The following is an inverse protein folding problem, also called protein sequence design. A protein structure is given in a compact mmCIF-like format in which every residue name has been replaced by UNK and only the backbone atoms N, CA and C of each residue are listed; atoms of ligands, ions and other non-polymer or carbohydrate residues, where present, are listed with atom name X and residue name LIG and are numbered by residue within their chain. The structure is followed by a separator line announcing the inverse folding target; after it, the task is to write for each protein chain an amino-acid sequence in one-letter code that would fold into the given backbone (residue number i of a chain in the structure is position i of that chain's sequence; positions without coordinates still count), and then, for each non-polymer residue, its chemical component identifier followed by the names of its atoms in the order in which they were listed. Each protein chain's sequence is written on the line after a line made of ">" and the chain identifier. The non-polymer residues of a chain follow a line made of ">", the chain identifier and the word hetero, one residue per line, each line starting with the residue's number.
data_IF_916923535794
#
_entry.id   IF_916923535794
#
_cell.length_a   1.000
_cell.length_b   1.000
_cell.length_c   1.000
_cell.angle_alpha   90.00
_cell.angle_beta   90.00
_cell.angle_gamma   90.00
#
_symmetry.space_group_name_H-M   'P 1'
#
loop_
_entity.id
_entity.type
_entity.pdbx_description
1 polymer ?
#
# COMPACT_ATOMS: atom_id res chain seq x y z
N UNK A 1 -20.66 -24.12 -10.59
CA UNK A 1 -21.24 -23.46 -9.64
C UNK A 1 -20.73 -23.47 -8.36
N UNK A 2 -20.20 -22.32 -7.90
CA UNK A 2 -19.16 -21.95 -7.39
C UNK A 2 -20.74 -22.00 -5.67
N UNK A 3 -20.24 -22.29 -5.13
CA UNK A 3 -21.41 -21.90 -3.48
C UNK A 3 -20.72 -21.07 -2.83
N UNK A 4 -20.89 -19.77 -2.86
CA UNK A 4 -20.72 -18.86 -1.54
C UNK A 4 -21.38 -18.85 -0.80
N UNK A 5 -21.23 -19.37 0.46
CA UNK A 5 -22.24 -19.00 1.98
C UNK A 5 -22.80 -18.00 2.26
N UNK A 6 -24.56 -17.58 2.03
CA UNK A 6 -25.47 -16.69 2.30
C UNK A 6 -25.14 -16.47 3.62
N UNK A 7 -25.16 -15.10 4.13
CA UNK A 7 -25.23 -14.58 5.11
C UNK A 7 -26.53 -14.83 5.69
N UNK A 8 -26.35 -15.08 7.33
CA UNK A 8 -28.00 -15.38 7.44
C UNK A 8 -28.69 -14.09 8.04
N UNK A 9 -29.58 -13.89 7.37
CA UNK A 9 -30.50 -13.07 7.50
C UNK A 9 -31.09 -13.18 8.98
N UNK A 10 -30.72 -11.85 9.72
CA UNK A 10 -31.09 -11.28 11.31
C UNK A 10 -32.38 -10.39 11.19
N UNK A 11 -33.09 -11.49 10.77
CA UNK A 11 -34.74 -10.12 11.76
C UNK A 11 -35.26 -11.05 12.93
N UNK A 12 -34.46 -10.61 13.77
CA UNK A 12 -35.91 -10.77 15.27
C UNK A 12 -35.22 -9.53 15.95
N UNK A 13 -35.58 -8.23 15.95
CA UNK A 13 -36.31 -7.07 16.96
C UNK A 13 -36.78 -7.72 17.70
N UNK A 14 -36.51 -7.94 18.96
CA UNK A 14 -37.34 -8.03 20.51
C UNK A 14 -36.77 -6.96 21.37
N UNK A 15 -37.14 -5.61 21.87
CA UNK A 15 -37.24 -4.65 22.93
C UNK A 15 -37.33 -5.32 23.79
N UNK A 16 -36.01 -4.95 24.67
CA UNK A 16 -36.51 -5.29 26.18
C UNK A 16 -37.03 -4.18 27.27
N UNK A 17 -37.76 -4.61 28.08
CA UNK A 17 -38.43 -3.59 28.70
C UNK A 17 -37.51 -2.94 29.86
N UNK A 18 -38.04 -2.02 30.13
CA UNK A 18 -37.95 -0.78 31.11
C UNK A 18 -38.17 -1.25 32.76
N UNK A 19 -36.67 -1.09 33.71
CA UNK A 19 -37.14 -1.44 34.74
C UNK A 19 -35.85 -0.08 35.45
N UNK A 20 -36.41 0.64 36.66
CA UNK A 20 -35.79 1.89 37.61
C UNK A 20 -35.23 1.04 38.80
N UNK A 21 -34.03 0.57 38.78
CA UNK A 21 -33.80 0.89 40.58
C UNK A 21 -32.41 1.08 40.88
N UNK A 22 -32.66 2.27 41.87
CA UNK A 22 -31.31 3.34 42.59
C UNK A 22 -30.65 2.20 43.36
N UNK A 23 -29.35 1.97 43.29
CA UNK A 23 -28.55 1.64 43.93
C UNK A 23 -27.05 1.97 44.27
N UNK A 24 -26.70 3.08 44.77
CA UNK A 24 -25.03 3.20 45.86
C UNK A 24 -23.58 2.58 45.02
N UNK A 25 -22.73 3.51 44.21
CA UNK A 25 -21.29 3.33 45.02
C UNK A 25 -20.47 2.06 45.08
N UNK A 26 -19.49 2.30 44.57
CA UNK A 26 -17.87 1.87 44.79
C UNK A 26 -17.14 2.20 43.47
N UNK A 27 -16.03 2.77 43.70
CA UNK A 27 -15.05 3.40 42.69
C UNK A 27 -13.80 2.14 42.08
N UNK A 28 -13.97 2.49 40.68
CA UNK A 28 -12.88 1.77 40.05
C UNK A 28 -12.14 2.55 39.11
N UNK A 29 -11.22 2.57 39.26
CA UNK A 29 -10.35 3.88 38.06
C UNK A 29 -10.40 3.21 36.98
N UNK A 30 -11.00 3.71 35.90
CA UNK A 30 -10.45 2.74 34.31
C UNK A 30 -10.17 4.15 33.79
N UNK A 31 -9.12 4.43 33.17
CA UNK A 31 -8.17 5.23 32.08
C UNK A 31 -9.17 5.09 30.77
N UNK A 32 -9.81 6.25 30.50
CA UNK A 32 -10.20 6.90 29.49
C UNK A 32 -8.97 6.70 28.64
N UNK A 33 -8.68 6.32 27.03
CA UNK A 33 -7.68 6.66 26.50
C UNK A 33 -7.59 8.20 26.17
N UNK A 34 -6.77 9.17 26.15
CA UNK A 34 -6.78 10.77 25.73
C UNK A 34 -7.05 11.18 24.50
N UNK A 35 -7.81 11.89 24.28
CA UNK A 35 -8.01 12.23 22.97
C UNK A 35 -6.74 12.90 22.29
N UNK A 36 -6.40 12.64 20.74
CA UNK A 36 -5.24 13.76 20.23
C UNK A 36 -5.59 14.63 20.68
N UNK A 37 -4.46 15.28 21.04
CA UNK A 37 -4.34 17.13 21.33
C UNK A 37 -4.83 17.63 19.64
N UNK A 38 -5.62 19.27 20.06
CA UNK A 38 -6.40 19.66 19.27
C UNK A 38 -4.59 20.41 18.54
N UNK A 39 -4.89 20.90 16.94
CA UNK A 39 -2.90 21.65 17.22
C UNK A 39 -3.27 23.05 17.55
N UNK A 40 -2.47 22.86 18.19
CA UNK A 40 -1.76 24.33 18.59
C UNK A 40 -1.44 25.16 17.31
N UNK A 41 -2.09 26.41 17.61
CA UNK A 41 -2.11 27.63 16.55
C UNK A 41 -0.28 27.85 17.12
N UNK A 42 0.12 28.80 15.96
CA UNK A 42 1.02 29.46 15.82
C UNK A 42 1.36 30.04 16.97
N UNK A 43 2.64 29.84 17.33
CA UNK A 43 3.22 30.75 18.83
C UNK A 43 3.45 32.31 18.18
N UNK A 44 2.75 32.97 18.95
CA UNK A 44 3.31 34.59 18.45
C UNK A 44 4.39 35.12 19.24
N UNK A 45 5.63 35.84 18.50
CA UNK A 45 6.19 36.04 18.79
C UNK A 45 7.92 35.24 18.93
N UNK A 46 8.94 34.97 18.20
CA UNK A 46 10.48 35.40 18.40
C UNK A 46 11.20 33.71 18.67
N UNK A 47 10.87 32.73 18.46
CA UNK A 47 11.79 31.96 18.45
C UNK A 47 11.12 31.10 17.41
N UNK A 48 12.37 30.66 16.11
CA UNK A 48 11.60 29.76 15.11
C UNK A 48 11.61 28.37 15.67
N UNK A 49 11.35 27.97 16.62
CA UNK A 49 11.13 26.43 16.83
C UNK A 49 10.31 25.56 16.82
N UNK A 50 10.25 24.82 15.74
CA UNK A 50 9.02 23.87 15.77
C UNK A 50 9.07 22.70 16.82
N UNK A 51 7.65 22.41 17.58
CA UNK A 51 7.55 21.40 18.11
C UNK A 51 6.98 20.10 17.57
N UNK A 52 8.11 19.45 17.93
CA UNK A 52 8.02 17.76 17.36
C UNK A 52 7.27 16.95 18.26
N UNK A 53 6.10 16.20 18.13
CA UNK A 53 5.74 15.05 18.91
C UNK A 53 6.57 13.87 18.83
N UNK A 54 7.30 13.63 20.09
CA UNK A 54 7.56 11.96 20.35
C UNK A 54 7.02 11.38 21.17
N UNK A 55 6.00 9.96 20.52
CA UNK A 55 5.41 9.35 21.20
C UNK A 55 4.28 10.18 21.45
N UNK A 56 4.00 11.62 20.93
CA UNK A 56 2.60 12.17 21.77
C UNK A 56 2.76 13.05 22.50
N UNK A 57 4.27 13.35 22.77
CA UNK A 57 4.89 14.38 23.92
C UNK A 57 5.82 15.72 23.08
N UNK A 58 5.08 16.79 23.40
CA UNK A 58 5.71 17.58 22.30
C UNK A 58 7.26 18.17 23.27
N UNK A 59 8.08 18.08 21.64
CA UNK A 59 9.40 19.00 22.08
C UNK A 59 9.89 19.40 21.17
N UNK A 60 10.25 20.49 21.51
CA UNK A 60 10.83 21.79 20.75
C UNK A 60 12.58 21.46 19.94
N UNK A 61 12.28 20.54 19.01
CA UNK A 61 13.58 20.12 18.24
C UNK A 61 13.44 20.56 16.70
N UNK A 62 12.62 21.35 16.22
CA UNK A 62 12.54 21.68 14.68
C UNK A 62 13.07 22.72 14.73
N UNK A 63 13.88 23.59 13.49
CA UNK A 63 13.57 24.85 13.10
C UNK A 63 13.27 25.11 11.78
N UNK A 64 12.28 25.84 11.51
CA UNK A 64 11.87 25.92 9.85
C UNK A 64 12.63 26.78 9.45
N UNK A 65 13.01 26.96 7.63
CA UNK A 65 13.54 27.42 7.38
C UNK A 65 12.95 27.68 5.70
N UNK A 66 12.29 29.09 5.39
CA UNK A 66 11.52 29.15 4.28
C UNK A 66 12.70 29.64 2.87
N UNK A 67 12.74 28.89 1.77
CA UNK A 67 13.17 28.74 0.60
C UNK A 67 12.50 28.83 -0.29
N UNK A 68 12.91 29.28 -1.68
CA UNK A 68 12.03 29.04 -3.26
C UNK A 68 12.67 28.07 -3.68
N UNK A 69 12.38 27.24 -4.52
CA UNK A 69 13.23 26.04 -5.24
C UNK A 69 12.18 26.16 -6.80
N UNK A 70 12.84 26.05 -8.08
CA UNK A 70 12.01 25.95 -9.06
C UNK A 70 10.84 26.85 -9.11
N UNK A 71 10.06 28.05 -8.87
CA UNK A 71 9.17 28.82 -8.34
C UNK A 71 8.31 28.05 -7.39
N UNK A 72 8.47 27.07 -6.85
CA UNK A 72 7.96 26.78 -5.73
C UNK A 72 8.39 27.45 -4.60
N UNK A 73 7.84 27.35 -3.38
CA UNK A 73 7.61 27.88 -2.18
C UNK A 73 8.29 26.35 -1.26
N UNK A 74 8.94 26.67 -0.11
CA UNK A 74 9.69 25.59 0.29
C UNK A 74 9.75 25.52 2.09
N UNK A 75 9.03 25.06 2.43
CA UNK A 75 9.32 25.15 4.12
C UNK A 75 10.15 24.03 4.43
N UNK A 76 11.49 24.23 5.04
CA UNK A 76 12.17 23.33 5.35
C UNK A 76 12.26 23.27 7.03
N UNK A 77 11.70 21.82 7.79
CA UNK A 77 12.08 21.21 9.12
C UNK A 77 13.23 20.94 9.61
N UNK A 78 14.39 21.77 10.01
CA UNK A 78 15.66 21.12 10.44
C UNK A 78 15.54 20.18 11.46
N UNK A 79 15.48 18.89 11.68
CA UNK A 79 15.91 18.27 13.13
C UNK A 79 16.96 18.55 13.96
N UNK A 80 16.46 19.12 15.17
CA UNK A 80 17.78 19.28 15.49
C UNK A 80 18.61 17.84 16.47
N UNK A 81 19.80 17.38 15.95
CA UNK A 81 20.03 15.84 16.71
C UNK A 81 20.67 15.99 17.47
N UNK A 82 21.25 16.49 18.55
CA UNK A 82 21.28 16.55 20.17
C UNK A 82 19.98 15.63 20.39
N UNK A 83 18.91 16.95 20.66
CA UNK A 83 17.02 16.70 21.20
C UNK A 83 16.97 15.03 20.55
N UNK A 84 17.06 14.93 19.23
CA UNK A 84 16.17 13.73 18.78
C UNK A 84 17.24 12.77 19.33
N UNK A 85 18.64 12.23 19.23
CA UNK A 85 19.17 11.42 20.06
C UNK A 85 18.96 11.54 21.54
N UNK A 86 18.97 12.60 22.02
CA UNK A 86 18.20 12.33 23.48
C UNK A 86 17.15 11.52 23.76
N UNK A 87 16.31 12.17 23.13
CA UNK A 87 14.63 11.11 23.09
C UNK A 87 14.54 9.54 22.64
N UNK A 88 15.61 9.32 21.08
CA UNK A 88 15.69 7.95 20.79
C UNK A 88 16.61 7.12 22.15
N UNK A 89 17.65 7.69 23.03
CA UNK A 89 18.42 6.91 23.87
C UNK A 89 17.52 7.08 24.89
N UNK A 90 16.35 7.28 25.40
CA UNK A 90 15.45 7.19 26.94
C UNK A 90 14.33 6.46 26.61
N UNK A 91 14.03 5.96 25.00
CA UNK A 91 12.78 5.22 25.09
C UNK A 91 13.18 3.76 24.41
N UNK A 92 12.54 3.04 24.31
CA UNK A 92 12.33 1.78 23.84
C UNK A 92 12.15 1.26 22.51
N UNK A 93 12.39 0.09 21.76
CA UNK A 93 12.26 0.70 20.14
C UNK A 93 10.77 0.94 19.86
N UNK A 94 9.91 0.95 18.53
CA UNK A 94 8.57 1.51 17.56
C UNK A 94 8.83 3.14 18.16
N UNK A 95 9.56 3.90 18.56
CA UNK A 95 9.28 4.95 18.79
C UNK A 95 8.78 6.19 17.24
N UNK A 96 7.90 6.66 17.50
CA UNK A 96 7.13 7.75 16.50
C UNK A 96 7.20 8.76 16.55
N UNK A 97 8.02 9.42 15.58
CA UNK A 97 8.25 11.35 15.69
C UNK A 97 7.12 11.66 14.48
N UNK A 98 6.36 12.64 14.79
CA UNK A 98 5.75 13.20 14.07
C UNK A 98 5.74 14.99 14.12
N UNK A 99 6.04 15.15 12.54
CA UNK A 99 6.53 16.37 12.44
C UNK A 99 5.51 17.37 12.01
N UNK A 100 4.39 17.95 12.87
CA UNK A 100 3.61 18.78 12.61
C UNK A 100 3.60 19.84 12.02
N UNK A 101 3.26 20.24 10.33
CA UNK A 101 3.97 21.34 9.52
C UNK A 101 2.22 22.26 9.43
N UNK A 102 2.12 23.38 9.89
CA UNK A 102 1.22 24.20 9.36
C UNK A 102 2.36 25.29 8.26
N UNK A 103 1.80 24.74 6.97
CA UNK A 103 2.90 26.00 5.89
C UNK A 103 1.88 25.71 4.67
N UNK A 104 1.82 26.75 3.93
CA UNK A 104 1.00 27.04 2.65
C UNK A 104 2.00 26.53 1.71
N UNK A 105 3.21 25.82 1.87
CA UNK A 105 3.94 26.18 0.77
C UNK A 105 3.86 24.84 -0.19
N UNK A 106 4.69 25.20 -1.35
CA UNK A 106 4.11 23.96 -2.28
C UNK A 106 4.97 22.74 -2.03
N UNK A 107 6.19 23.48 -1.10
CA UNK A 107 6.94 22.32 -0.66
C UNK A 107 7.43 22.12 0.81
N UNK A 108 7.48 21.03 1.62
CA UNK A 108 7.55 20.63 2.75
C UNK A 108 8.38 19.80 3.07
N UNK A 109 9.78 19.66 3.30
CA UNK A 109 10.87 18.67 3.96
C UNK A 109 10.67 19.00 4.91
N UNK A 110 11.19 17.55 5.54
CA UNK A 110 11.90 17.38 6.92
C UNK A 110 12.87 17.13 6.48
N UNK A 111 14.05 17.85 6.96
CA UNK A 111 15.68 17.57 6.81
C UNK A 111 16.59 17.08 7.92
N UNK A 112 17.14 15.70 8.26
CA UNK A 112 17.71 15.14 9.11
C UNK A 112 19.24 14.42 8.19
N UNK A 113 19.87 14.27 9.12
CA UNK A 113 21.22 13.57 8.74
C UNK A 113 21.25 12.03 9.36
N UNK A 114 22.23 11.50 8.20
CA UNK A 114 21.97 10.23 7.91
C UNK A 114 22.46 9.71 9.41
N UNK A 115 22.95 10.09 10.37
CA UNK A 115 23.43 9.50 11.80
C UNK A 115 22.00 9.18 12.56
N UNK A 116 21.25 10.70 12.43
CA UNK A 116 20.00 10.49 12.99
C UNK A 116 18.90 9.55 12.30
N UNK A 117 19.08 9.00 10.88
CA UNK A 117 18.34 8.24 10.36
C UNK A 117 18.61 6.87 10.76
N UNK A 118 20.41 6.47 11.33
CA UNK A 118 20.83 5.12 11.24
C UNK A 118 20.39 4.94 12.62
N UNK A 119 20.31 6.31 13.87
CA UNK A 119 19.65 5.89 15.16
C UNK A 119 18.57 5.39 14.96
N UNK A 120 17.76 6.26 14.07
CA UNK A 120 15.70 5.61 14.06
C UNK A 120 16.03 4.56 13.57
N UNK A 121 16.92 3.92 12.33
CA UNK A 121 17.04 2.32 11.77
C UNK A 121 17.01 1.71 12.86
N UNK A 122 17.87 1.82 13.88
CA UNK A 122 18.68 0.51 14.94
C UNK A 122 17.43 0.67 16.27
N UNK A 123 16.60 1.79 16.12
CA UNK A 123 15.19 1.39 17.01
C UNK A 123 14.09 1.23 16.77
N UNK A 124 14.15 0.58 15.14
CA UNK A 124 12.64 0.71 14.24
C UNK A 124 11.95 1.57 14.22
N UNK A 125 11.78 3.21 14.64
CA UNK A 125 11.14 4.11 14.81
C UNK A 125 10.60 4.27 13.40
N UNK A 126 9.30 5.12 13.17
CA UNK A 126 8.61 5.63 12.37
C UNK A 126 8.72 7.53 12.10
N UNK A 127 8.96 7.93 11.27
CA UNK A 127 9.14 9.62 10.96
C UNK A 127 7.67 9.43 10.20
N UNK A 128 6.50 10.56 11.03
CA UNK A 128 5.34 10.67 10.29
C UNK A 128 5.32 12.21 10.05
N UNK A 129 5.41 12.98 8.81
CA UNK A 129 5.39 14.35 8.52
C UNK A 129 3.69 14.48 8.48
N UNK A 130 3.13 15.59 9.17
CA UNK A 130 1.99 15.36 9.22
C UNK A 130 1.59 17.46 8.26
N UNK A 131 0.96 17.19 7.16
CA UNK A 131 0.42 18.86 6.50
C UNK A 131 -1.05 18.54 6.66
N UNK A 132 -1.28 19.65 6.71
CA UNK A 132 -3.10 19.53 5.65
C UNK A 132 -3.51 19.17 4.87
N UNK A 133 -2.62 18.45 4.18
CA UNK A 133 -3.06 18.13 2.80
C UNK A 133 -2.71 16.69 2.32
N UNK A 134 -2.01 16.20 3.16
CA UNK A 134 -0.84 14.76 3.20
C UNK A 134 -0.44 14.78 4.63
N UNK A 135 -0.59 12.95 4.79
CA UNK A 135 0.59 12.60 6.10
C UNK A 135 1.82 11.99 5.10
N UNK A 136 2.98 11.81 5.54
CA UNK A 136 4.03 10.79 5.04
C UNK A 136 4.59 9.67 6.49
N UNK A 137 4.38 8.85 6.48
CA UNK A 137 4.37 8.12 7.43
C UNK A 137 5.92 6.74 6.95
N UNK A 138 6.98 7.18 7.17
CA UNK A 138 8.47 6.67 7.05
C UNK A 138 8.79 5.67 7.97
N UNK A 139 8.80 4.53 8.02
CA UNK A 139 9.81 3.92 8.75
C UNK A 139 11.13 3.74 8.54
N UNK A 140 11.80 4.29 9.34
CA UNK A 140 13.18 4.85 8.95
C UNK A 140 13.89 3.52 8.49
N UNK A 141 14.14 2.38 8.79
CA UNK A 141 14.40 1.40 7.84
C UNK A 141 14.24 0.93 6.55
N UNK A 142 13.05 1.80 6.16
CA UNK A 142 12.77 1.94 4.41
C UNK A 142 13.88 2.79 3.54
N UNK A 143 14.46 3.90 4.52
CA UNK A 143 15.64 4.76 3.93
C UNK A 143 16.55 3.82 3.50
N UNK A 144 17.00 3.14 4.29
CA UNK A 144 18.47 2.12 4.53
C UNK A 144 19.47 2.95 4.01
N UNK A 145 19.77 3.80 5.21
CA UNK A 145 21.12 4.71 5.26
C UNK A 145 22.23 4.02 4.93
N UNK A 146 22.24 2.82 5.19
CA UNK A 146 23.89 1.82 4.52
C UNK A 146 23.95 2.07 3.27
N UNK A 147 22.96 1.31 2.74
CA UNK A 147 23.04 1.69 0.71
C UNK A 147 23.56 2.93 0.23
N UNK A 148 22.89 4.10 0.90
CA UNK A 148 22.99 5.77 0.58
C UNK A 148 24.26 5.58 0.76
N UNK A 149 24.64 5.65 1.97
CA UNK A 149 26.14 5.67 2.27
C UNK A 149 27.28 4.91 1.46
N UNK A 150 27.16 3.58 1.09
CA UNK A 150 28.22 3.34 0.26
C UNK A 150 27.92 3.75 -1.41
N UNK A 151 27.08 4.20 -2.14
CA UNK A 151 26.74 4.75 -2.99
C UNK A 151 27.32 5.81 -3.21
N UNK A 152 27.18 7.36 -1.86
CA UNK A 152 27.93 7.87 -1.97
C UNK A 152 30.16 7.98 -2.02
N UNK A 153 30.06 6.83 -1.04
CA UNK A 153 31.63 6.71 -0.89
C UNK A 153 32.07 6.13 0.58
N UNK A 154 32.74 5.30 0.28
CA UNK A 154 32.86 4.43 1.87
C UNK A 154 34.10 5.75 3.17
N UNK A 155 34.34 6.78 2.50
CA UNK A 155 35.00 7.63 3.81
C UNK A 155 33.98 8.84 3.73
N UNK A 156 32.67 8.89 3.55
CA UNK A 156 31.28 9.71 3.74
C UNK A 156 30.89 9.38 5.49
N UNK A 157 31.01 10.36 6.33
CA UNK A 157 30.90 10.44 7.10
C UNK A 157 28.76 10.53 7.00
N UNK A 158 28.36 9.68 7.81
CA UNK A 158 26.41 9.53 8.04
C UNK A 158 26.25 11.34 8.82
N UNK A 159 26.83 11.85 9.67
CA UNK A 159 26.67 13.64 9.71
C UNK A 159 26.87 14.22 8.39
N UNK A 160 27.42 14.16 7.62
CA UNK A 160 27.67 15.01 7.05
C UNK A 160 26.69 14.86 5.34
N UNK A 161 25.25 13.80 5.31
CA UNK A 161 24.76 13.19 4.31
C UNK A 161 23.24 14.19 4.71
N UNK A 162 22.88 14.87 4.39
CA UNK A 162 21.24 15.05 4.51
C UNK A 162 20.72 14.33 3.74
N UNK A 163 19.76 13.97 4.66
CA UNK A 163 18.22 13.05 4.25
C UNK A 163 17.38 14.30 4.27
N UNK A 164 16.58 13.98 3.18
CA UNK A 164 15.11 15.02 3.26
C UNK A 164 14.23 14.40 2.80
N UNK A 165 13.23 14.19 3.48
CA UNK A 165 11.91 13.57 3.26
C UNK A 165 11.06 14.60 2.75
N UNK A 166 9.90 14.43 1.83
CA UNK A 166 9.44 15.60 1.32
C UNK A 166 8.03 15.35 0.88
N UNK A 167 6.78 16.29 1.52
CA UNK A 167 5.63 16.34 0.60
C UNK A 167 5.31 17.39 -0.47
N UNK A 168 5.35 17.37 -1.80
CA UNK A 168 5.32 18.58 -2.60
C UNK A 168 4.02 18.58 -3.44
N UNK A 169 3.74 19.45 -3.79
CA UNK A 169 2.89 19.78 -5.03
C UNK A 169 3.98 19.29 -6.62
N UNK A 170 3.12 18.70 -7.36
CA UNK A 170 4.09 18.50 -8.84
C UNK A 170 4.10 19.48 -9.44
N UNK A 171 5.12 19.57 -10.68
CA UNK A 171 5.81 20.67 -11.02
C UNK A 171 4.56 20.73 -11.85
N UNK A 172 4.47 21.61 -12.81
CA UNK A 172 3.11 22.03 -14.14
C UNK A 172 3.69 21.15 -15.46
N UNK A 173 5.03 20.26 -15.60
CA UNK A 173 5.07 19.48 -16.57
C UNK A 173 4.32 18.50 -15.87
N UNK A 174 4.68 17.80 -14.54
CA UNK A 174 4.07 16.59 -14.34
C UNK A 174 2.61 16.87 -14.53
N UNK A 175 2.09 18.08 -13.87
CA UNK A 175 0.32 18.25 -13.75
C UNK A 175 -0.19 17.89 -15.18
N UNK A 176 0.44 18.42 -16.33
CA UNK A 176 0.17 18.13 -17.35
C UNK A 176 0.02 17.08 -18.43
N UNK A 177 1.12 16.26 -17.34
CA UNK A 177 1.46 14.43 -18.11
C UNK A 177 -0.01 14.17 -17.04
N UNK A 178 0.07 13.67 -16.14
CA UNK A 178 -1.35 13.62 -15.51
C UNK A 178 -3.21 13.91 -15.64
N UNK A 179 -3.03 15.57 -16.31
CA UNK A 179 -4.13 15.64 -16.94
C UNK A 179 -4.46 15.17 -18.40
N UNK A 180 -3.15 14.76 -18.88
CA UNK A 180 -2.97 14.07 -20.45
C UNK A 180 -3.79 12.43 -19.95
N UNK A 181 -2.79 12.01 -19.15
CA UNK A 181 -3.07 10.34 -18.42
C UNK A 181 -4.75 10.33 -18.07
N UNK A 182 -5.77 11.32 -17.73
CA UNK A 182 -6.79 10.98 -16.80
C UNK A 182 -7.45 10.81 -18.32
N UNK A 183 -7.43 11.91 -18.93
CA UNK A 183 -8.23 12.33 -20.64
C UNK A 183 -8.10 10.79 -21.36
N UNK A 184 -6.88 10.40 -21.36
CA UNK A 184 -6.63 8.86 -22.32
C UNK A 184 -7.24 7.72 -21.59
N UNK A 185 -7.02 7.88 -20.19
CA UNK A 185 -7.55 6.51 -19.07
C UNK A 185 -8.96 6.87 -18.44
N UNK A 186 -9.78 7.76 -18.99
CA UNK A 186 -11.19 8.16 -19.28
C UNK A 186 -11.58 8.17 -17.32
N UNK A 187 -10.76 8.53 -16.70
CA UNK A 187 -11.05 8.87 -15.01
C UNK A 187 -10.80 10.27 -14.82
N UNK A 188 -11.63 10.65 -13.52
CA UNK A 188 -11.59 11.87 -13.42
C UNK A 188 -10.76 11.99 -12.18
N UNK A 189 -9.87 13.29 -11.73
CA UNK A 189 -8.71 13.53 -10.79
C UNK A 189 -9.79 14.02 -9.54
N UNK A 190 -9.56 12.80 -8.25
CA UNK A 190 -10.98 14.10 -7.16
C UNK A 190 -10.04 14.80 -6.30
N UNK A 191 -8.89 14.74 -5.89
CA UNK A 191 -8.08 15.52 -5.29
C UNK A 191 -6.68 16.28 -6.31
N UNK A 192 -6.23 17.66 -5.74
CA UNK A 192 -4.91 17.75 -6.23
C UNK A 192 -3.22 16.35 -6.23
N UNK A 193 -2.72 16.05 -7.28
CA UNK A 193 -2.00 14.92 -7.07
C UNK A 193 -0.55 15.72 -5.80
N UNK A 194 -0.29 14.72 -5.15
CA UNK A 194 0.27 14.91 -4.08
C UNK A 194 1.73 14.00 -4.41
N UNK A 195 3.23 14.73 -4.67
CA UNK A 195 4.30 13.69 -4.67
C UNK A 195 5.11 13.90 -3.41
N UNK A 196 5.84 12.01 -3.08
CA UNK A 196 6.56 12.18 -1.93
C UNK A 196 7.58 11.45 -2.40
N UNK A 197 8.75 12.16 -2.03
CA UNK A 197 10.10 12.01 -2.03
C UNK A 197 11.22 11.54 -0.69
N UNK A 198 12.11 10.78 -1.10
CA UNK A 198 13.18 10.89 0.11
C UNK A 198 14.41 11.29 -0.86
N UNK A 199 15.25 11.94 -0.49
CA UNK A 199 16.49 12.17 -0.98
C UNK A 199 17.52 12.19 0.07
N UNK A 200 18.88 12.29 -0.15
CA UNK A 200 19.97 12.02 0.42
C UNK A 200 20.89 13.02 -0.65
N UNK A 201 21.38 14.02 0.66
CA UNK A 201 22.25 15.08 -0.43
C UNK A 201 23.39 15.12 0.41
N UNK A 202 24.87 15.23 -0.29
CA UNK A 202 25.98 14.88 -0.20
C UNK A 202 26.75 16.21 -1.04
N UNK A 203 27.43 16.95 -0.45
CA UNK A 203 28.14 18.07 -1.77
C UNK A 203 27.01 18.79 -2.37
N UNK A 204 27.09 18.01 -3.96
CA UNK A 204 26.73 18.07 -5.61
C UNK A 204 25.92 16.67 -5.47
N UNK A 205 25.97 16.12 -5.14
CA UNK A 205 25.31 14.61 -4.91
C UNK A 205 23.88 14.31 -4.25
N UNK A 206 22.99 14.39 -5.57
CA UNK A 206 21.46 13.64 -4.66
C UNK A 206 20.71 12.53 -5.48
N UNK A 207 21.17 11.24 -4.15
CA UNK A 207 20.31 10.50 -4.55
C UNK A 207 18.63 10.04 -4.16
N UNK A 208 18.10 9.49 -5.11
CA UNK A 208 16.60 9.08 -4.69
C UNK A 208 16.33 7.78 -3.62
N UNK A 209 15.97 7.64 -2.95
CA UNK A 209 15.09 6.19 -2.16
C UNK A 209 14.15 6.40 -3.07
N UNK A 210 13.96 5.16 -4.27
CA UNK A 210 12.63 5.00 -5.05
C UNK A 210 11.77 4.38 -4.74
N UNK A 211 12.48 3.41 -3.83
CA UNK A 211 12.01 1.78 -3.79
C UNK A 211 12.08 1.47 -2.55
N UNK A 212 10.90 0.78 -1.48
CA UNK A 212 11.02 0.63 -0.72
C UNK A 212 10.79 -1.16 -0.60
N UNK A 213 11.53 -2.09 0.51
CA UNK A 213 11.21 -3.62 0.84
C UNK A 213 10.17 -3.98 1.64
N UNK A 214 9.32 -3.09 1.94
CA UNK A 214 7.66 -2.79 2.65
C UNK A 214 6.61 -2.08 1.88
N UNK A 215 5.51 -2.38 2.33
CA UNK A 215 4.73 -1.11 2.26
C UNK A 215 4.84 0.34 3.13
N UNK A 216 4.95 1.38 2.31
CA UNK A 216 4.94 2.70 3.18
C UNK A 216 3.48 3.61 3.14
N UNK A 217 2.76 3.57 4.20
CA UNK A 217 1.97 4.59 3.99
C UNK A 217 2.06 5.96 4.51
N UNK A 218 1.14 6.49 3.36
CA UNK A 218 0.63 7.63 2.78
C UNK A 218 -0.84 8.18 2.63
N UNK A 219 -1.10 9.22 3.63
CA UNK A 219 -2.19 9.81 3.39
C UNK A 219 -2.47 11.31 2.87
N UNK A 220 -3.87 11.12 1.94
CA UNK A 220 -4.10 12.32 1.23
C UNK A 220 -5.10 12.22 2.02
N UNK A 221 -5.79 13.92 2.48
CA UNK A 221 -6.80 14.52 3.02
C UNK A 221 -7.46 14.40 1.53
N UNK A 222 -8.43 14.33 2.17
CA UNK A 222 -9.93 14.12 0.98
C UNK A 222 -11.04 16.19 1.24
N UNK A 223 -10.50 16.64 0.41
CA UNK A 223 -11.43 18.09 0.74
C UNK A 223 -13.03 17.77 0.80
N UNK A 224 -13.74 18.90 1.94
CA UNK A 224 -14.66 18.64 2.19
C UNK A 224 -15.86 19.05 1.02
N UNK A 225 -16.72 18.20 0.44
CA UNK A 225 -17.91 18.38 -0.26
C UNK A 225 -17.51 17.75 -1.14
N UNK A 226 -16.00 16.21 -1.41
CA UNK A 226 -16.09 15.34 -2.25
C UNK A 226 -17.25 14.05 -1.45
N UNK A 227 -18.05 13.69 -2.78
CA UNK A 227 -18.46 12.11 -2.34
C UNK A 227 -17.52 11.04 -1.97
N UNK A 228 -17.40 10.47 -1.31
CA UNK A 228 -16.60 9.35 -1.03
C UNK A 228 -17.31 8.20 -1.56
N UNK A 229 -17.90 8.08 -2.23
CA UNK A 229 -18.77 7.32 -2.98
C UNK A 229 -17.75 7.58 -4.69
N UNK A 230 -17.64 8.44 -4.72
CA UNK A 230 -16.49 9.31 -6.07
C UNK A 230 -15.30 8.93 -5.48
N UNK A 231 -14.68 7.79 -5.36
CA UNK A 231 -13.18 8.03 -5.28
C UNK A 231 -13.23 6.64 -5.46
N UNK A 232 -12.37 6.44 -6.35
CA UNK A 232 -11.89 4.51 -6.55
C UNK A 232 -10.79 3.43 -6.10
N UNK A 233 -9.63 5.03 -6.22
CA UNK A 233 -7.91 4.33 -5.72
C UNK A 233 -7.33 5.87 -5.89
N UNK A 234 -6.25 5.64 -5.82
CA UNK A 234 -4.83 6.10 -6.14
C UNK A 234 -4.04 5.36 -6.72
N UNK A 235 -3.77 6.30 -7.73
CA UNK A 235 -2.63 5.97 -8.67
C UNK A 235 -1.27 6.96 -8.55
N UNK A 236 -0.26 5.84 -9.78
CA UNK A 236 0.80 6.75 -10.13
C UNK A 236 0.55 7.12 -11.19
N UNK A 237 0.99 8.04 -11.84
CA UNK A 237 1.35 8.33 -13.35
C UNK A 237 2.86 8.75 -12.99
N UNK A 238 3.51 7.70 -14.16
CA UNK A 238 5.19 7.36 -14.36
C UNK A 238 5.11 8.68 -15.46
N UNK A 239 6.50 9.42 -14.99
CA UNK A 239 7.19 10.73 -16.50
C UNK A 239 6.69 10.32 -18.06
N UNK A 240 6.74 8.97 -18.49
CA UNK A 240 6.03 8.77 -19.42
C UNK A 240 4.37 8.56 -19.97
N UNK A 241 3.65 9.01 -18.90
CA UNK A 241 2.18 8.90 -19.01
C UNK A 241 1.87 7.56 -18.67
N UNK A 242 2.73 6.47 -18.28
CA UNK A 242 1.65 5.25 -17.67
C UNK A 242 1.22 5.69 -16.61
N UNK A 243 0.17 4.48 -16.39
CA UNK A 243 -0.84 4.54 -14.97
C UNK A 243 -0.66 3.36 -14.52
N UNK A 244 -0.51 3.59 -13.00
CA UNK A 244 -0.21 2.29 -12.57
C UNK A 244 -1.27 2.57 -11.18
N UNK A 245 -2.36 1.11 -10.81
CA UNK A 245 -2.86 1.46 -9.41
C UNK A 245 -1.93 1.07 -8.32
N UNK A 246 -2.40 2.42 -7.38
CA UNK A 246 -1.86 1.58 -5.64
C UNK A 246 -2.47 1.64 -5.15
N UNK A 247 -2.43 0.27 -3.90
CA UNK A 247 -3.51 -0.06 -3.27
C UNK A 247 -4.38 1.17 -2.17
N UNK A 248 -5.03 0.87 -1.98
CA UNK A 248 -5.62 2.49 -1.18
C UNK A 248 -7.17 2.13 -0.84
N UNK A 249 -7.04 2.67 0.50
CA UNK A 249 -8.16 2.60 1.44
C UNK A 249 -8.74 3.76 1.68
N UNK A 250 -10.41 4.29 1.84
CA UNK A 250 -10.83 5.31 2.21
C UNK A 250 -10.86 5.20 3.28
N UNK A 251 -10.49 6.09 4.83
CA UNK A 251 -10.79 6.08 5.93
C UNK A 251 -11.10 7.26 6.55
N UNK A 252 -11.89 7.27 7.64
CA UNK A 252 -12.17 8.64 8.33
C UNK A 252 -11.31 8.53 9.74
N UNK A 253 -10.59 10.06 9.48
CA UNK A 253 -9.21 10.27 10.64
C UNK A 253 -9.75 11.66 10.85
N UNK A 254 -10.79 11.84 12.23
CA UNK A 254 -10.44 13.56 12.74
C UNK A 254 -11.62 13.77 12.26
N UNK A 255 -13.04 12.66 11.52
CA UNK A 255 -13.87 13.42 10.91
C UNK A 255 -14.26 13.90 9.83
N UNK A 256 -13.04 13.68 8.90
CA UNK A 256 -12.43 13.89 7.89
C UNK A 256 -11.86 12.75 6.68
N UNK A 257 -12.64 12.94 5.41
CA UNK A 257 -12.46 11.53 4.90
C UNK A 257 -10.69 11.59 4.21
N UNK A 258 -10.21 10.54 4.06
CA UNK A 258 -8.79 10.44 4.02
C UNK A 258 -7.97 9.04 2.69
N UNK A 259 -7.94 9.46 1.54
CA UNK A 259 -7.06 8.60 0.88
C UNK A 259 -5.76 7.71 1.47
N UNK A 260 -5.94 6.22 1.91
CA UNK A 260 -4.68 5.57 2.90
C UNK A 260 -3.71 5.08 1.30
N UNK A 261 -3.03 5.35 1.68
CA UNK A 261 -2.16 4.92 0.58
C UNK A 261 -1.02 3.77 1.18
N UNK A 262 -0.77 2.72 0.21
CA UNK A 262 0.08 1.96 0.41
C UNK A 262 0.91 1.48 -0.56
N UNK A 263 2.32 2.07 -0.71
CA UNK A 263 3.19 2.16 -2.12
C UNK A 263 4.90 1.40 -1.62
N UNK A 264 4.93 0.76 -2.11
CA UNK A 264 6.31 0.15 -2.24
C UNK A 264 7.27 1.38 -3.50
N UNK A 265 7.23 2.71 -3.54
CA UNK A 265 7.76 3.66 -3.91
C UNK A 265 7.29 4.97 -3.97
N UNK A 266 8.37 5.80 -3.86
CA UNK A 266 7.95 7.00 -3.75
C UNK A 266 7.79 7.69 -5.36
N UNK A 267 6.76 8.81 -5.36
CA UNK A 267 6.30 8.70 -6.87
C UNK A 267 5.13 10.23 -7.05
N UNK A 268 4.07 10.86 -7.67
CA UNK A 268 3.37 11.70 -7.71
C UNK A 268 2.38 10.53 -7.61
N UNK A 269 1.36 11.25 -6.76
CA UNK A 269 -0.08 9.96 -6.15
C UNK A 269 -0.71 11.01 -6.46
N UNK A 270 -2.39 10.45 -7.40
CA UNK A 270 -3.69 10.99 -8.03
C UNK A 270 -4.58 10.46 -7.25
N UNK A 271 -5.68 10.65 -7.28
CA UNK A 271 -6.78 9.79 -6.16
C UNK A 271 -7.86 10.09 -7.38
N UNK A 272 -7.90 8.86 -7.83
CA UNK A 272 -9.40 8.87 -9.32
C UNK A 272 -10.57 8.82 -8.88
N UNK A 273 -11.54 9.22 -9.47
CA UNK A 273 -12.99 8.57 -9.60
C UNK A 273 -12.64 7.39 -11.30
N UNK A 274 -12.98 6.37 -11.22
CA UNK A 274 -12.90 5.54 -12.47
C UNK A 274 -13.80 4.64 -12.08
N UNK A 275 -15.15 4.32 -12.58
CA UNK A 275 -16.05 3.62 -12.14
C UNK A 275 -16.50 2.83 -13.67
N UNK A 276 -16.37 1.29 -13.28
CA UNK A 276 -16.41 0.30 -14.48
C UNK A 276 -17.30 -0.59 -14.02
N UNK A 277 -18.09 -0.85 -14.72
CA UNK A 277 -19.01 -2.22 -15.30
C UNK A 277 -19.14 -2.72 -16.07
N UNK A 278 -19.25 -4.34 -16.08
CA UNK A 278 -18.91 -4.94 -17.36
C UNK A 278 -20.02 -5.51 -17.75
N UNK A 279 -20.93 -5.33 -18.72
CA UNK A 279 -22.69 -5.91 -19.36
C UNK A 279 -22.61 -7.32 -19.43
N UNK A 280 -21.20 -7.77 -19.24
CA UNK A 280 -21.41 -9.30 -19.29
C UNK A 280 -21.24 -10.21 -17.91
N UNK A 281 -20.84 -9.59 -17.19
CA UNK A 281 -20.99 -9.77 -15.71
C UNK A 281 -22.25 -9.35 -14.90
N UNK A 282 -22.73 -8.58 -15.59
CA UNK A 282 -24.17 -8.01 -14.70
C UNK A 282 -24.78 -8.42 -13.48
N UNK A 283 -25.14 -9.96 -14.20
CA UNK A 283 -25.96 -11.43 -13.64
C UNK A 283 -24.64 -12.47 -12.77
N UNK A 284 -23.57 -11.99 -13.35
CA UNK A 284 -22.33 -12.98 -12.53
C UNK A 284 -22.42 -12.95 -11.18
N UNK A 285 -21.82 -13.60 -10.76
CA UNK A 285 -21.84 -14.13 -8.90
C UNK A 285 -20.59 -13.27 -8.30
N UNK A 286 -19.74 -12.95 -9.62
CA UNK A 286 -18.50 -11.65 -8.70
C UNK A 286 -18.75 -10.39 -9.91
N UNK A 287 -19.58 -9.83 -9.87
CA UNK A 287 -19.98 -9.14 -10.50
C UNK A 287 -19.22 -8.05 -9.77
N UNK A 288 -19.63 -7.95 -8.40
CA UNK A 288 -18.68 -6.69 -7.61
C UNK A 288 -17.38 -6.46 -7.36
N UNK A 289 -16.86 -8.13 -7.59
CA UNK A 289 -15.13 -8.21 -7.53
C UNK A 289 -14.70 -7.09 -8.93
N UNK A 290 -15.52 -7.96 -9.99
CA UNK A 290 -14.69 -7.54 -11.50
C UNK A 290 -15.28 -6.16 -11.55
N UNK A 291 -16.20 -6.00 -11.19
CA UNK A 291 -16.57 -4.09 -11.38
C UNK A 291 -15.05 -3.58 -10.05
N UNK A 292 -15.00 -3.70 -9.09
CA UNK A 292 -14.43 -3.11 -8.54
C UNK A 292 -12.60 -3.59 -8.85
N UNK A 293 -12.33 -4.69 -9.12
CA UNK A 293 -11.08 -4.59 -9.50
C UNK A 293 -10.96 -3.59 -11.21
N UNK A 294 -11.49 -3.86 -11.68
CA UNK A 294 -11.40 -3.10 -13.40
C UNK A 294 -12.01 -1.13 -12.75
N UNK A 295 -12.40 -0.76 -11.68
CA UNK A 295 -12.67 0.10 -11.48
C UNK A 295 -10.96 0.72 -10.76
N UNK A 296 -10.65 0.06 -9.99
CA UNK A 296 -9.36 -0.18 -9.62
C UNK A 296 -8.00 -0.26 -10.84
N UNK A 297 -8.25 -0.42 -12.25
CA UNK A 297 -7.03 -0.60 -12.80
C UNK A 297 -6.50 -1.98 -12.46
N UNK A 298 -6.91 -3.12 -11.78
CA UNK A 298 -6.22 -4.38 -11.49
C UNK A 298 -6.43 -5.11 -12.92
N UNK A 299 -7.84 -5.28 -13.00
CA UNK A 299 -8.17 -6.11 -14.21
C UNK A 299 -8.44 -5.07 -15.77
N UNK A 300 -8.74 -5.54 -16.72
CA UNK A 300 -8.89 -5.02 -17.79
C UNK A 300 -10.06 -6.12 -18.25
N UNK A 301 -10.84 -5.12 -19.61
CA UNK A 301 -12.09 -5.84 -20.06
C UNK A 301 -11.21 -6.68 -21.76
N UNK A 302 -11.91 -7.34 -22.39
CA UNK A 302 -11.17 -7.62 -23.79
C UNK A 302 -11.62 -6.81 -25.05
N UNK A 303 -10.76 -6.89 -25.99
CA UNK A 303 -11.23 -5.65 -26.94
C UNK A 303 -12.25 -5.33 -27.33
N UNK A 304 -13.47 -6.23 -27.11
CA UNK A 304 -14.64 -5.64 -26.94
C UNK A 304 -15.77 -4.99 -26.38
N UNK A 305 -14.77 -4.57 -24.78
CA UNK A 305 -16.11 -4.35 -23.78
C UNK A 305 -16.10 -5.18 -22.70
N UNK A 306 -16.09 -6.83 -23.28
CA UNK A 306 -16.39 -7.20 -22.32
C UNK A 306 -15.36 -7.77 -21.45
N UNK A 307 -15.79 -8.81 -20.28
CA UNK A 307 -15.26 -9.24 -19.17
C UNK A 307 -14.72 -10.79 -19.48
N UNK A 308 -15.30 -11.33 -19.49
CA UNK A 308 -15.27 -12.30 -20.21
C UNK A 308 -15.29 -13.53 -19.23
N UNK A 309 -16.16 -13.42 -18.08
CA UNK A 309 -15.93 -13.91 -16.30
C UNK A 309 -15.64 -15.46 -16.17
N UNK A 310 -15.93 -16.04 -17.15
CA UNK A 310 -15.98 -17.78 -17.02
C UNK A 310 -14.72 -18.34 -17.99
N UNK A 311 -13.80 -17.67 -18.78
CA UNK A 311 -12.79 -18.09 -19.54
C UNK A 311 -11.80 -18.01 -18.66
N UNK A 312 -11.12 -19.18 -18.76
CA UNK A 312 -9.86 -19.72 -18.39
C UNK A 312 -8.74 -18.58 -18.37
N UNK A 313 -8.13 -18.43 -17.25
CA UNK A 313 -7.04 -17.25 -16.91
C UNK A 313 -5.71 -17.96 -17.59
N UNK A 314 -4.81 -17.24 -18.25
CA UNK A 314 -3.28 -17.52 -18.59
C UNK A 314 -2.80 -17.46 -17.33
N UNK A 315 -1.42 -17.93 -17.46
CA UNK A 315 -0.16 -17.79 -16.34
C UNK A 315 0.09 -16.26 -16.53
N UNK A 316 0.94 -15.61 -17.45
CA UNK A 316 0.77 -14.39 -17.76
C UNK A 316 -0.38 -13.15 -17.64
N UNK A 317 -1.86 -13.78 -18.05
CA UNK A 317 -2.78 -12.85 -17.40
C UNK A 317 -2.63 -12.46 -15.78
N UNK A 318 -2.34 -13.96 -15.19
CA UNK A 318 -2.86 -14.24 -13.62
C UNK A 318 -1.66 -13.46 -13.18
N UNK A 319 -0.10 -13.44 -13.56
CA UNK A 319 0.71 -12.12 -13.10
C UNK A 319 0.69 -10.97 -13.53
N UNK A 320 0.08 -10.46 -14.60
CA UNK A 320 -0.52 -8.89 -14.78
C UNK A 320 -1.39 -8.66 -13.78
N UNK A 321 -2.46 -9.57 -13.30
CA UNK A 321 -3.41 -9.20 -12.62
C UNK A 321 -2.79 -9.13 -10.76
N UNK A 322 -1.82 -9.81 -10.55
CA UNK A 322 -1.20 -9.87 -9.25
C UNK A 322 -0.33 -8.48 -9.02
N UNK A 323 0.56 -8.97 -9.93
CA UNK A 323 1.61 -7.61 -10.05
C UNK A 323 0.60 -6.18 -9.95
N UNK A 324 -0.36 -6.00 -10.61
CA UNK A 324 -1.49 -4.62 -10.87
C UNK A 324 -1.79 -4.43 -9.17
N UNK A 325 -2.58 -5.56 -8.60
CA UNK A 325 -3.31 -5.82 -7.83
C UNK A 325 -2.25 -5.58 -6.61
N UNK A 326 -1.25 -5.64 -6.24
CA UNK A 326 -0.22 -5.10 -5.22
C UNK A 326 0.08 -3.73 -5.92
N UNK A 327 0.55 -3.29 -6.44
CA UNK A 327 0.82 -1.38 -7.24
C UNK A 327 2.30 -1.41 -7.40
N UNK A 328 3.08 -2.99 -8.15
CA UNK A 328 4.39 -3.23 -8.37
C UNK A 328 4.64 -2.40 -9.35
N UNK A 329 5.82 -1.77 -9.03
CA UNK A 329 6.08 -0.85 -10.56
C UNK A 329 6.80 -1.88 -11.45
N UNK A 330 6.12 -2.21 -12.62
CA UNK A 330 6.99 -2.63 -13.85
C UNK A 330 8.63 -2.40 -14.35
N UNK A 331 9.15 -2.98 -13.97
CA UNK A 331 10.61 -2.59 -14.27
C UNK A 331 11.69 -3.69 -14.85
N UNK A 332 12.44 -3.40 -15.79
CA UNK A 332 13.32 -4.24 -16.42
C UNK A 332 12.97 -5.05 -18.07
N UNK A 333 13.43 -5.24 -19.02
CA UNK A 333 13.29 -5.06 -20.00
C UNK A 333 14.02 -6.80 -20.62
N UNK A 334 14.51 -7.29 -19.54
CA UNK A 334 15.48 -8.48 -19.70
C UNK A 334 14.70 -9.60 -19.72
N UNK A 335 14.20 -10.73 -20.36
CA UNK A 335 13.19 -11.83 -19.88
C UNK A 335 14.01 -12.38 -19.21
N UNK A 336 13.36 -13.03 -18.18
CA UNK A 336 13.97 -14.14 -17.34
C UNK A 336 13.79 -15.60 -17.62
N UNK A 337 12.82 -15.96 -18.85
CA UNK A 337 12.20 -17.36 -18.65
C UNK A 337 12.73 -17.46 -20.71
N UNK A 338 13.11 -18.68 -20.99
CA UNK A 338 13.50 -19.01 -21.87
C UNK A 338 12.30 -18.99 -23.33
N UNK A 339 11.29 -19.07 -22.85
CA UNK A 339 9.86 -18.61 -23.81
C UNK A 339 9.01 -17.91 -23.79
N UNK A 340 10.08 -16.40 -22.78
CA UNK A 340 9.55 -15.09 -23.09
C UNK A 340 10.07 -13.95 -23.54
N UNK A 341 9.82 -13.46 -24.94
CA UNK A 341 10.39 -12.50 -25.68
C UNK A 341 10.22 -10.62 -24.84
N UNK A 342 11.31 -10.03 -25.12
CA UNK A 342 11.46 -8.67 -24.73
C UNK A 342 9.82 -7.81 -25.13
N UNK A 343 9.55 -8.44 -26.03
CA UNK A 343 8.67 -8.11 -27.22
C UNK A 343 7.46 -8.29 -26.48
N UNK A 344 7.21 -9.35 -25.93
CA UNK A 344 6.00 -9.89 -24.49
C UNK A 344 5.12 -8.73 -24.15
N UNK A 345 3.96 -8.79 -24.30
CA UNK A 345 3.60 -7.59 -23.23
C UNK A 345 3.43 -7.68 -21.87
N UNK A 346 3.38 -8.87 -21.98
CA UNK A 346 3.64 -9.36 -20.00
C UNK A 346 5.28 -9.65 -19.60
N UNK A 347 6.38 -9.18 -20.76
CA UNK A 347 7.77 -9.47 -20.18
C UNK A 347 8.05 -8.48 -19.42
N UNK A 348 8.33 -7.66 -18.88
CA UNK A 348 8.38 -6.83 -17.31
C UNK A 348 7.10 -7.43 -16.53
N UNK A 349 6.21 -7.75 -16.70
CA UNK A 349 5.54 -8.14 -15.40
C UNK A 349 6.18 -9.61 -14.90
N UNK A 350 6.49 -10.70 -15.98
CA UNK A 350 7.07 -10.97 -15.54
C UNK A 350 8.30 -11.09 -14.23
N UNK A 351 9.04 -10.42 -15.28
CA UNK A 351 10.16 -10.32 -14.41
C UNK A 351 9.78 -9.41 -13.27
N UNK A 352 8.94 -8.70 -12.75
CA UNK A 352 9.17 -8.01 -12.04
C UNK A 352 8.01 -8.78 -10.74
N UNK A 353 7.51 -9.64 -11.76
CA UNK A 353 6.67 -10.45 -10.69
C UNK A 353 7.60 -11.86 -10.00
N UNK A 354 8.63 -12.18 -10.93
CA UNK A 354 9.77 -13.15 -10.42
C UNK A 354 10.80 -12.16 -9.77
N UNK A 355 11.10 -11.11 -9.49
CA UNK A 355 12.53 -9.92 -8.98
C UNK A 355 11.54 -10.24 -7.48
N UNK A 356 10.28 -9.79 -7.12
CA UNK A 356 9.51 -9.91 -5.87
C UNK A 356 9.39 -11.46 -5.55
N UNK A 357 10.00 -12.23 -6.38
CA UNK A 357 9.56 -13.53 -5.57
C UNK A 357 7.87 -14.36 -5.90
N UNK A 358 7.10 -13.59 -5.97
CA UNK A 358 5.96 -13.86 -6.69
C UNK A 358 6.04 -15.63 -7.35
N UNK A 359 6.43 -15.36 -8.71
CA UNK A 359 6.61 -16.74 -9.60
C UNK A 359 8.03 -16.95 -9.68
N UNK A 360 8.15 -18.59 -10.10
CA UNK A 360 8.50 -19.12 -10.67
C UNK A 360 9.17 -19.89 -12.12
N UNK A 361 9.88 -20.49 -12.42
CA UNK A 361 9.77 -20.81 -14.21
C UNK A 361 9.54 -22.58 -13.54
N UNK A 362 9.61 -23.22 -14.51
CA UNK A 362 9.19 -24.63 -14.40
C UNK A 362 11.44 -24.96 -14.23
N UNK A 363 11.43 -26.09 -14.46
CA UNK A 363 12.78 -26.22 -14.21
C UNK A 363 13.17 -26.70 -15.40
N UNK A 364 12.58 -26.74 -16.48
CA UNK A 364 13.31 -26.60 -17.55
C UNK A 364 13.56 -25.23 -18.18
N UNK A 365 13.78 -24.33 -17.27
CA UNK A 365 13.66 -22.95 -17.50
C UNK A 365 12.87 -21.97 -17.92
N UNK A 366 11.49 -22.54 -18.32
CA UNK A 366 10.58 -21.76 -18.48
C UNK A 366 9.39 -21.65 -17.61
N UNK A 367 8.37 -20.52 -18.39
CA UNK A 367 7.54 -19.93 -17.45
C UNK A 367 5.93 -20.15 -17.97
N UNK A 368 6.04 -20.65 -19.06
CA UNK A 368 4.91 -21.38 -20.06
C UNK A 368 3.47 -20.24 -19.68
N UNK A 369 3.96 -18.87 -20.35
CA UNK A 369 2.96 -17.73 -20.29
C UNK A 369 1.79 -18.11 -20.74
N UNK A 370 1.13 -18.76 -21.62
CA UNK A 370 0.20 -18.92 -22.85
C UNK A 370 -0.52 -19.85 -21.68
N UNK A 371 0.21 -20.98 -21.15
CA UNK A 371 -0.49 -22.08 -20.06
C UNK A 371 -2.01 -21.67 -19.22
N UNK A 372 -3.07 -22.67 -19.03
CA UNK A 372 -3.94 -22.05 -18.27
C UNK A 372 -3.44 -22.34 -16.46
N UNK A 373 -3.67 -21.00 -15.60
CA UNK A 373 -3.27 -21.19 -14.41
C UNK A 373 -4.64 -22.43 -13.28
N UNK A 374 -3.48 -23.35 -13.20
CA UNK A 374 -4.34 -23.81 -12.19
C UNK A 374 -4.58 -23.44 -10.92
N UNK A 375 -5.46 -24.15 -9.92
CA UNK A 375 -6.07 -23.06 -8.41
C UNK A 375 -4.61 -23.54 -7.35
N UNK A 376 -4.10 -24.59 -7.48
CA UNK A 376 -2.82 -24.72 -6.76
C UNK A 376 -2.08 -24.00 -7.03
N UNK A 377 -1.77 -23.75 -8.13
CA UNK A 377 -0.64 -22.29 -8.87
C UNK A 377 -0.89 -21.18 -8.40
N UNK A 378 -2.27 -20.90 -8.68
CA UNK A 378 -2.39 -19.92 -8.04
C UNK A 378 -2.22 -19.38 -6.29
N UNK A 379 -2.76 -20.43 -5.61
CA UNK A 379 -2.50 -20.40 -4.61
C UNK A 379 -1.16 -20.30 -4.10
N UNK A 380 -0.45 -21.15 -4.53
CA UNK A 380 1.08 -20.70 -4.01
C UNK A 380 1.50 -19.65 -4.74
N UNK A 381 1.28 -18.48 -5.41
CA UNK A 381 1.76 -17.38 -6.08
C UNK A 381 0.81 -16.51 -4.69
N UNK A 382 -0.55 -16.35 -4.54
CA UNK A 382 -1.01 -15.65 -3.24
C UNK A 382 -0.22 -15.81 -2.14
N UNK A 383 -0.39 -17.05 -1.73
CA UNK A 383 0.67 -17.17 -0.21
C UNK A 383 2.19 -16.96 -0.20
N UNK A 384 2.85 -16.35 -1.67
CA UNK A 384 3.65 -15.59 -1.73
C UNK A 384 3.71 -14.07 -1.79
N UNK A 385 1.92 -13.85 -2.07
CA UNK A 385 1.99 -12.41 -2.23
C UNK A 385 1.80 -11.68 -0.78
N UNK A 386 0.81 -12.75 0.21
CA UNK A 386 0.22 -12.77 1.88
C UNK A 386 1.70 -12.27 2.60
N UNK A 387 3.14 -12.85 2.24
CA UNK A 387 4.33 -12.36 2.44
C UNK A 387 4.79 -11.03 2.40
N UNK A 388 4.81 -10.47 1.03
CA UNK A 388 4.96 -9.51 0.82
C UNK A 388 3.84 -7.89 1.68
N UNK A 389 2.75 -8.73 1.86
CA UNK A 389 1.97 -7.73 2.05
C UNK A 389 1.96 -7.67 3.71
N UNK A 390 2.35 -8.81 4.39
CA UNK A 390 2.63 -9.05 5.72
C UNK A 390 1.76 -9.84 6.44
N UNK A 391 0.48 -10.33 5.50
CA UNK A 391 -0.34 -10.85 6.17
C UNK A 391 -0.01 -12.10 6.59
N UNK A 392 1.13 -12.89 5.56
CA UNK A 392 1.51 -14.73 6.12
C UNK A 392 2.06 -14.55 8.18
N UNK A 393 2.75 -13.17 8.72
CA UNK A 393 3.17 -13.54 9.79
C UNK A 393 2.01 -13.01 10.70
N UNK A 394 0.69 -12.70 10.39
CA UNK A 394 -0.69 -12.40 11.14
C UNK A 394 -1.08 -13.91 11.16
N UNK A 395 -1.10 -14.98 10.59
CA UNK A 395 -1.60 -16.18 10.45
C UNK A 395 -1.27 -17.08 11.94
N UNK A 396 -2.11 -17.96 12.58
CA UNK A 396 -1.62 -18.29 13.39
C UNK A 396 -0.55 -19.79 12.97
N UNK A 397 0.37 -20.31 13.69
CA UNK A 397 0.99 -21.28 13.55
C UNK A 397 0.15 -22.91 13.09
N UNK A 398 0.06 -23.47 12.18
CA UNK A 398 -0.99 -24.57 11.95
C UNK A 398 -0.66 -25.54 10.40
N UNK A 399 -0.41 -26.98 11.09
CA UNK A 399 -0.22 -27.71 9.99
C UNK A 399 -1.37 -27.52 8.71
N UNK A 400 -0.36 -28.05 7.59
CA UNK A 400 -1.33 -27.53 6.30
C UNK A 400 -2.48 -28.86 6.39
N UNK A 401 -2.17 -30.13 7.02
CA UNK A 401 -2.89 -31.29 7.13
C UNK A 401 -4.13 -31.05 7.70
N UNK A 402 -3.94 -29.88 9.08
CA UNK A 402 -5.25 -29.99 9.48
C UNK A 402 -6.39 -28.89 8.93
N UNK A 403 -5.57 -27.81 8.01
CA UNK A 403 -6.07 -26.70 7.84
C UNK A 403 -6.80 -27.30 6.27
N UNK A 404 -6.50 -28.37 5.61
CA UNK A 404 -7.17 -29.17 4.78
C UNK A 404 -7.83 -30.17 4.81
N UNK A 405 -7.98 -30.48 6.02
CA UNK A 405 -8.83 -32.04 6.64
C UNK A 405 -10.00 -31.97 6.32
N UNK A 406 -10.44 -30.75 6.02
CA UNK A 406 -12.09 -30.92 5.51
C UNK A 406 -12.24 -30.60 3.86
N UNK A 407 -11.19 -30.71 3.38
CA UNK A 407 -11.10 -31.10 1.87
C UNK A 407 -10.88 -32.96 1.78
N UNK A 408 -12.25 -33.19 1.05
CA UNK A 408 -11.89 -34.50 0.60
C UNK A 408 -10.61 -34.83 -0.55
N UNK A 409 -10.41 -33.98 -1.47
CA UNK A 409 -9.38 -33.97 -2.39
C UNK A 409 -8.38 -33.11 -1.82
N UNK A 410 -7.80 -32.80 -0.52
CA UNK A 410 -6.58 -32.32 0.55
C UNK A 410 -5.75 -33.28 -0.79
N UNK A 411 -5.44 -34.42 -0.85
CA UNK A 411 -4.44 -35.44 -1.10
C UNK A 411 -3.91 -35.04 -2.65
N UNK A 412 -4.91 -34.29 -3.61
CA UNK A 412 -4.89 -34.14 -5.03
C UNK A 412 -4.12 -32.88 -5.05
N UNK A 413 -3.68 -32.20 -3.98
CA UNK A 413 -2.75 -30.94 -4.08
C UNK A 413 -0.86 -31.52 -3.78
N UNK A 414 -0.55 -30.91 -4.79
CA UNK A 414 0.47 -31.45 -5.42
C UNK A 414 1.49 -30.59 -3.85
N UNK A 415 3.14 -31.86 -3.71
CA UNK A 415 3.60 -31.51 -2.54
C UNK A 415 4.32 -30.05 -2.21
N UNK A 416 4.66 -29.38 -3.42
CA UNK A 416 5.20 -27.90 -3.58
C UNK A 416 4.04 -27.07 -3.53
N UNK A 417 2.95 -27.50 -4.11
CA UNK A 417 1.76 -26.43 -3.05
C UNK A 417 1.00 -26.47 -1.90
N UNK A 418 1.46 -27.18 -1.33
CA UNK A 418 0.63 -27.69 -0.04
C UNK A 418 0.70 -26.61 1.23
N UNK A 419 1.67 -25.96 1.31
CA UNK A 419 1.80 -24.82 2.21
C UNK A 419 0.77 -23.75 1.58
N UNK A 420 1.17 -23.73 0.11
CA UNK A 420 0.76 -22.14 -0.02
C UNK A 420 -1.06 -22.72 -0.45
N UNK A 421 -1.10 -23.74 -0.47
CA UNK A 421 -3.00 -24.10 -0.23
C UNK A 421 -3.90 -23.64 0.68
N UNK A 422 -2.58 -24.58 2.02
CA UNK A 422 -3.43 -24.63 3.46
C UNK A 422 -3.31 -22.72 3.84
N UNK A 423 -2.30 -21.85 3.67
CA UNK A 423 -1.68 -20.66 4.06
C UNK A 423 -3.07 -19.73 3.48
N UNK A 424 -3.46 -19.83 2.19
CA UNK A 424 -4.29 -19.26 1.35
C UNK A 424 -5.89 -19.69 1.53
N UNK A 425 -6.55 -21.13 2.30
CA UNK A 425 -7.68 -21.23 2.91
C UNK A 425 -7.47 -20.58 4.38
N UNK A 426 -6.52 -20.61 5.33
CA UNK A 426 -6.40 -20.79 6.56
C UNK A 426 -6.69 -18.97 6.64
N UNK A 427 -6.13 -17.83 5.70
CA UNK A 427 -5.92 -17.02 5.86
C UNK A 427 -7.99 -16.63 4.98
N UNK A 428 -8.52 -17.31 4.71
CA UNK A 428 -9.80 -17.29 3.82
C UNK A 428 -9.79 -16.48 2.41
N UNK A 429 -8.74 -16.32 1.99
CA UNK A 429 -8.66 -16.21 0.39
C UNK A 429 -9.13 -16.43 -0.68
N UNK A 430 -8.92 -18.02 -0.33
CA UNK A 430 -9.47 -19.13 -1.13
C UNK A 430 -10.22 -20.05 -0.37
N UNK A 431 -11.55 -20.18 -0.49
CA UNK A 431 -12.48 -21.09 0.12
C UNK A 431 -12.39 -22.16 -1.14
N UNK A 432 -13.44 -23.77 -1.01
CA UNK A 432 -13.53 -24.62 -1.60
C UNK A 432 -14.44 -24.38 -3.22
N UNK A 433 -14.22 -25.19 -4.18
CA UNK A 433 -15.29 -24.99 -5.26
C UNK A 433 -17.00 -25.65 -4.16
N UNK A 434 -16.77 -26.35 -3.24
CA UNK A 434 -17.67 -26.63 -2.75
C UNK A 434 -17.49 -26.74 -1.34
N UNK A 435 -18.32 -27.06 0.00
CA UNK A 435 -17.73 -26.93 0.97
C UNK A 435 -17.04 -28.17 1.81
N UNK A 436 -16.31 -29.10 0.69
CA UNK A 436 -15.64 -30.22 0.81
C UNK A 436 -14.67 -30.72 -0.09
N UNK A 437 -14.71 -29.74 -1.32
CA UNK A 437 -13.66 -29.85 -1.95
C UNK A 437 -13.09 -28.47 -2.52
N UNK A 438 -11.48 -28.39 -2.64
CA UNK A 438 -10.52 -27.80 -3.08
C UNK A 438 -10.44 -27.34 -4.68
N UNK A 439 -10.22 -28.32 -5.62
CA UNK A 439 -10.19 -28.84 -6.74
C UNK A 439 -8.86 -28.31 -7.32
N UNK A 440 -7.69 -28.29 -6.58
CA UNK A 440 -6.20 -28.13 -7.17
C UNK A 440 -5.85 -27.87 -8.44
N UNK A 441 -6.51 -28.37 -9.13
CA UNK A 441 -6.12 -29.01 -10.72
C UNK A 441 -6.90 -28.62 -11.73
N UNK A 442 -7.90 -27.99 -10.78
CA UNK A 442 -8.70 -27.10 -12.18
C UNK A 442 -8.47 -26.46 -12.57
N UNK A 443 -8.50 -25.15 -13.57
CA UNK A 443 -7.91 -23.61 -14.19
C UNK A 443 -8.78 -23.07 -13.25
N UNK A 444 -8.45 -21.61 -12.82
CA UNK A 444 -9.01 -20.62 -12.87
C UNK A 444 -10.17 -20.13 -13.78
N UNK A 445 -11.07 -19.66 -13.58
CA UNK A 445 -11.43 -18.59 -14.25
C UNK A 445 -11.12 -17.02 -13.96
N UNK A 446 -11.59 -16.21 -15.20
CA UNK A 446 -10.82 -14.59 -14.85
C UNK A 446 -11.90 -14.38 -13.32
N UNK A 447 -13.36 -14.89 -13.41
CA UNK A 447 -14.18 -14.30 -12.15
C UNK A 447 -13.15 -14.65 -11.03
N UNK A 448 -12.88 -15.87 -10.43
CA UNK A 448 -12.45 -16.24 -9.49
C UNK A 448 -11.13 -15.88 -9.51
N UNK A 449 -10.18 -15.80 -9.89
CA UNK A 449 -8.98 -14.72 -9.98
C UNK A 449 -9.53 -13.05 -9.37
N UNK A 450 -10.42 -12.53 -10.44
CA UNK A 450 -10.52 -11.24 -9.80
C UNK A 450 -11.08 -11.27 -8.46
N UNK A 451 -12.15 -12.22 -8.22
CA UNK A 451 -12.77 -12.55 -6.62
C UNK A 451 -11.60 -12.72 -5.26
N UNK A 452 -10.57 -13.50 -6.15
CA UNK A 452 -9.41 -13.80 -4.94
C UNK A 452 -8.58 -13.02 -4.65
N UNK A 453 -8.08 -11.94 -5.58
CA UNK A 453 -7.11 -10.78 -5.75
C UNK A 453 -7.58 -10.02 -4.84
N UNK A 454 -9.09 -9.47 -5.23
CA UNK A 454 -10.15 -8.44 -4.07
C UNK A 454 -9.59 -8.92 -2.71
N UNK A 455 -10.20 -10.32 -2.34
CA UNK A 455 -10.29 -10.75 -1.14
C UNK A 455 -8.83 -10.86 -0.44
N UNK A 456 -7.54 -11.19 -1.24
CA UNK A 456 -6.16 -10.67 -0.49
C UNK A 456 -6.06 -9.11 -0.44
N UNK A 457 -6.36 -8.41 -0.91
CA UNK A 457 -6.02 -7.03 -0.91
C UNK A 457 -6.86 -6.72 0.02
N UNK A 458 -8.03 -6.95 0.31
CA UNK A 458 -9.10 -6.49 1.63
C UNK A 458 -8.46 -7.36 2.81
N UNK A 459 -8.34 -8.74 3.34
CA UNK A 459 -7.68 -9.30 4.04
C UNK A 459 -6.75 -8.58 4.30
N UNK A 460 -5.50 -7.94 3.42
CA UNK A 460 -4.20 -7.79 3.80
C UNK A 460 -4.52 -6.13 4.31
N UNK A 461 -5.54 -5.35 4.11
CA UNK A 461 -5.53 -4.18 4.66
C UNK A 461 -5.16 -3.48 3.75
N UNK A 462 -5.06 -3.73 2.12
CA UNK A 462 -4.63 -2.83 1.21
C UNK A 462 -5.98 -1.66 0.42
N UNK A 463 -6.98 -2.30 0.45
CA UNK A 463 -8.17 -1.89 0.22
C UNK A 463 -9.36 -2.06 0.90
#
# INVERSE_FOLDING_TARGET
>A
NAVIPTEPDNDDVVDPPNDNDSGSQSGGSGGTPSAPAAPQTAPENGDPCIPILFNGKSVNAGTAVESTRNDQTVTTIVIDSEKLNDMLVGESELAVITIPVVSTADVIVAELNGQQVKNMEDKQSVLEIQSDRATYTLPAEQVNISAISQQLGESVSLQDIKIQIEIAAPTTDMLSIIENAAEQGSFALVVPPVEFSVKAVYGDTTLEATHFTAYVERTIVIPDGVDPAKITTAIVVEPDGTVRHVPTQIKVIDGKYHAVINSLTNSVYSVIWHPQEFSDAASHWAKDAINDMGSRLVISGTEDGLFTPDRDTTRAEFAAIIVRGLGLKTEGDSPVFADVQSTDWYSSIIATAHAYGLISGYEDGTFRPNEKMTREQAMTIIARAMKLTGLKEQLPDQSADITLQSFRDASAVSAWALNGAADTVQAGIISGKSANTLDPKANMTRAEVAAVIQRLLKISGLI
#
